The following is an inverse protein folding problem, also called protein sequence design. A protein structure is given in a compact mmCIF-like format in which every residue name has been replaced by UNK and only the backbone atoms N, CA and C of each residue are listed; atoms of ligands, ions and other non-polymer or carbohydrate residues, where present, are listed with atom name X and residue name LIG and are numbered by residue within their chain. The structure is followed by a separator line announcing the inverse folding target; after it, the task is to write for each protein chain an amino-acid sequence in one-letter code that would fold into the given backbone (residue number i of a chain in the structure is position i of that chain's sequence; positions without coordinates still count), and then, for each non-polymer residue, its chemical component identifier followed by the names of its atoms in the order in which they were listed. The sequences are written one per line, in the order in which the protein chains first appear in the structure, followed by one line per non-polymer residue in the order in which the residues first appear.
data_IF_801825455378
#
_entry.id   IF_801825455378
#
_cell.length_a   1.000
_cell.length_b   1.000
_cell.length_c   1.000
_cell.angle_alpha   90.00
_cell.angle_beta   90.00
_cell.angle_gamma   90.00
#
_symmetry.space_group_name_H-M   'P 1'
#
loop_
_entity.id
_entity.type
_entity.pdbx_description
1 polymer ?
#
# COMPACT_ATOMS: atom_id res chain seq x y z
N UNK A 1 -16.14 24.82 -60.58
CA UNK A 1 -15.05 24.88 -59.49
C UNK A 1 -15.35 25.38 -58.03
N UNK A 2 -15.51 24.65 -57.19
CA UNK A 2 -15.33 25.51 -55.76
C UNK A 2 -16.38 23.95 -55.06
N UNK A 3 -16.13 23.37 -54.83
CA UNK A 3 -16.85 22.10 -53.65
C UNK A 3 -15.62 21.68 -52.74
N UNK A 4 -14.73 21.34 -53.15
CA UNK A 4 -13.63 20.08 -52.91
C UNK A 4 -12.59 20.57 -52.07
N UNK A 5 -12.42 21.95 -51.53
CA UNK A 5 -11.63 22.21 -50.41
C UNK A 5 -12.11 22.52 -48.87
N UNK A 6 -13.81 21.83 -49.04
CA UNK A 6 -14.10 21.57 -47.07
C UNK A 6 -13.40 20.69 -45.97
N UNK A 7 -13.21 19.66 -46.97
CA UNK A 7 -13.85 18.23 -46.55
C UNK A 7 -12.06 17.83 -45.85
N UNK A 8 -10.62 18.00 -46.11
CA UNK A 8 -9.47 18.75 -45.61
C UNK A 8 -9.14 18.91 -44.37
N UNK A 9 -10.25 19.99 -43.75
CA UNK A 9 -9.98 20.85 -42.49
C UNK A 9 -10.87 20.26 -41.52
N UNK A 10 -11.56 19.03 -41.59
CA UNK A 10 -12.27 18.13 -40.34
C UNK A 10 -11.93 17.17 -39.85
N UNK A 11 -11.01 16.31 -40.96
CA UNK A 11 -9.98 15.40 -40.15
C UNK A 11 -8.66 15.43 -39.39
N UNK A 12 -8.01 17.11 -39.36
CA UNK A 12 -7.82 17.48 -38.50
C UNK A 12 -7.37 17.78 -36.86
N UNK A 13 -8.97 17.97 -36.24
CA UNK A 13 -9.21 17.99 -35.27
C UNK A 13 -9.63 16.66 -34.24
N UNK A 14 -9.48 15.54 -34.77
CA UNK A 14 -10.20 14.29 -34.05
C UNK A 14 -9.10 13.84 -33.99
N UNK A 15 -7.86 13.86 -33.58
CA UNK A 15 -6.90 13.29 -32.72
C UNK A 15 -7.24 13.33 -31.27
N UNK A 16 -8.28 12.33 -31.39
CA UNK A 16 -8.60 12.17 -29.93
C UNK A 16 -6.77 12.01 -28.63
N UNK A 17 -6.93 13.12 -27.79
CA UNK A 17 -5.55 13.04 -26.70
C UNK A 17 -6.51 12.14 -25.77
N UNK A 18 -5.92 10.60 -25.98
CA UNK A 18 -6.40 9.61 -25.50
C UNK A 18 -5.59 9.64 -24.32
N UNK A 19 -6.22 10.33 -23.06
CA UNK A 19 -5.28 10.67 -21.94
C UNK A 19 -4.81 9.09 -21.55
N UNK A 20 -3.57 9.04 -21.77
CA UNK A 20 -3.11 7.08 -21.36
C UNK A 20 -3.91 7.17 -19.89
N UNK A 21 -4.07 5.64 -19.97
CA UNK A 21 -4.89 4.95 -18.77
C UNK A 21 -3.54 4.50 -17.85
N UNK A 22 -3.61 5.42 -16.88
CA UNK A 22 -2.53 4.94 -15.44
C UNK A 22 -2.82 3.91 -15.01
N UNK A 23 -2.18 2.71 -14.79
CA UNK A 23 -2.20 1.86 -13.52
C UNK A 23 -1.98 2.68 -13.03
N UNK A 24 -2.70 2.27 -11.26
CA UNK A 24 -2.72 2.73 -9.81
C UNK A 24 -2.29 1.53 -9.27
N UNK A 25 -0.97 1.38 -8.70
CA UNK A 25 -0.79 0.60 -8.01
C UNK A 25 -0.38 1.28 -6.15
N UNK A 26 -1.09 0.49 -4.97
CA UNK A 26 -0.24 0.82 -3.66
C UNK A 26 1.26 0.42 -3.37
N UNK A 27 1.68 1.21 -2.61
CA UNK A 27 3.02 0.58 -1.91
C UNK A 27 1.96 1.32 -0.32
N UNK A 28 2.40 0.24 0.28
CA UNK A 28 1.96 0.42 1.74
C UNK A 28 2.79 1.07 2.81
N UNK A 29 3.85 1.28 2.37
CA UNK A 29 5.00 1.82 2.75
C UNK A 29 6.21 2.19 1.71
N UNK A 30 5.99 4.00 1.47
CA UNK A 30 7.34 4.06 0.39
C UNK A 30 8.47 3.85 1.13
N UNK A 31 9.46 3.37 -0.51
CA UNK A 31 11.25 3.07 -0.02
C UNK A 31 11.58 4.43 0.81
N UNK A 32 12.25 3.92 2.05
CA UNK A 32 12.18 4.62 2.94
C UNK A 32 13.72 3.91 4.15
N UNK A 33 14.06 4.64 4.80
CA UNK A 33 15.07 4.02 6.31
C UNK A 33 14.46 4.82 7.34
N UNK A 34 13.79 4.01 8.26
CA UNK A 34 13.24 4.42 9.70
C UNK A 34 13.82 4.10 10.48
N UNK A 35 14.18 5.04 11.93
CA UNK A 35 14.56 4.61 13.05
C UNK A 35 13.20 4.60 14.21
N UNK A 36 12.74 3.55 14.73
CA UNK A 36 11.75 3.33 15.52
C UNK A 36 12.20 3.20 16.91
N UNK A 37 11.66 3.51 18.03
CA UNK A 37 11.93 2.63 19.46
C UNK A 37 12.35 1.64 19.73
N UNK A 38 13.05 1.62 20.84
CA UNK A 38 13.96 0.12 21.09
C UNK A 38 15.10 0.04 19.84
N UNK A 39 15.75 0.97 19.64
CA UNK A 39 16.79 0.90 18.87
C UNK A 39 16.25 0.35 17.26
N UNK A 40 15.19 0.05 16.70
CA UNK A 40 14.70 -0.81 15.99
C UNK A 40 14.83 -0.23 14.44
N UNK A 41 15.36 -0.61 13.55
CA UNK A 41 15.51 -0.01 12.39
C UNK A 41 15.14 -1.13 11.10
N UNK A 42 14.30 -0.20 10.43
CA UNK A 42 13.19 -0.51 9.43
C UNK A 42 13.87 0.47 7.87
N UNK A 43 14.60 -0.74 7.22
CA UNK A 43 14.96 -0.08 5.94
C UNK A 43 14.07 -0.56 4.71
N UNK A 44 13.00 -0.07 4.04
CA UNK A 44 12.50 -0.06 2.99
C UNK A 44 13.18 0.04 1.47
N UNK A 45 12.91 -0.81 1.10
CA UNK A 45 13.41 -1.12 -0.63
C UNK A 45 12.25 -1.83 -1.49
N UNK A 46 11.88 -0.99 -2.96
CA UNK A 46 11.37 -0.92 -4.07
C UNK A 46 12.30 -1.72 -4.93
N UNK A 47 11.97 -3.13 -5.05
CA UNK A 47 12.79 -3.99 -6.13
C UNK A 47 12.16 -3.85 -7.40
N UNK A 48 12.56 -3.45 -8.91
CA UNK A 48 11.86 -3.25 -9.82
C UNK A 48 12.33 -4.01 -10.99
N UNK A 49 11.70 -4.65 -11.79
CA UNK A 49 11.94 -5.41 -12.89
C UNK A 49 11.46 -4.89 -14.61
N UNK A 50 12.19 -4.24 -15.20
CA UNK A 50 11.34 -3.82 -16.10
C UNK A 50 11.46 -5.07 -17.22
N UNK A 51 10.51 -5.96 -17.94
CA UNK A 51 10.36 -6.42 -18.87
C UNK A 51 10.12 -6.09 -20.11
N UNK A 52 9.73 -5.07 -19.93
CA UNK A 52 9.30 -4.30 -21.02
C UNK A 52 10.16 -4.16 -22.08
N UNK A 53 10.35 -3.96 -23.88
CA UNK A 53 11.32 -3.61 -24.35
C UNK A 53 11.56 -1.98 -24.60
N UNK A 54 11.00 -1.20 -23.85
CA UNK A 54 10.96 0.15 -23.39
C UNK A 54 10.93 0.82 -22.13
N UNK A 55 11.83 1.87 -21.86
CA UNK A 55 11.64 2.43 -20.57
C UNK A 55 10.45 2.76 -19.97
N UNK A 56 10.30 2.91 -18.87
CA UNK A 56 8.75 2.90 -18.33
C UNK A 56 9.11 3.82 -16.96
N UNK A 57 8.28 5.41 -17.62
CA UNK A 57 8.54 6.23 -16.51
C UNK A 57 7.24 5.97 -15.47
N UNK A 58 7.51 5.61 -13.99
CA UNK A 58 6.88 5.79 -12.86
C UNK A 58 6.60 7.13 -12.40
N UNK A 59 5.43 7.19 -11.52
CA UNK A 59 4.88 8.71 -11.02
C UNK A 59 4.73 8.16 -9.61
N UNK A 60 5.45 8.81 -8.63
CA UNK A 60 4.51 8.54 -7.24
C UNK A 60 4.83 9.92 -5.93
N UNK A 61 4.89 9.96 -4.92
CA UNK A 61 4.79 11.58 -4.17
C UNK A 61 6.61 11.30 -4.17
N UNK A 62 6.69 12.87 -3.66
CA UNK A 62 8.17 12.98 -3.46
C UNK A 62 9.27 12.87 -4.98
N UNK A 63 8.62 12.20 -5.79
CA UNK A 63 9.73 11.82 -7.11
C UNK A 63 10.02 11.40 -7.18
N UNK A 64 10.26 10.04 -5.97
CA UNK A 64 11.01 9.17 -5.65
C UNK A 64 11.22 8.26 -6.62
N UNK A 65 10.41 7.52 -7.37
CA UNK A 65 10.06 6.30 -8.35
C UNK A 65 10.90 6.06 -9.72
N UNK A 66 11.12 7.30 -10.31
CA UNK A 66 11.63 7.66 -11.79
C UNK A 66 11.23 6.68 -12.43
N UNK A 67 12.34 6.21 -13.39
CA UNK A 67 12.34 5.80 -14.96
C UNK A 67 13.06 4.56 -14.29
N UNK A 68 12.42 3.13 -15.39
CA UNK A 68 12.83 2.04 -14.86
C UNK A 68 13.05 1.63 -16.61
N UNK A 69 14.55 1.18 -16.94
CA UNK A 69 15.11 0.84 -18.49
C UNK A 69 14.82 -0.16 -19.00
N UNK A 70 14.43 -0.64 -20.15
CA UNK A 70 14.41 -1.78 -20.67
C UNK A 70 14.73 -2.72 -20.39
N UNK A 71 14.32 -4.20 -19.93
CA UNK A 71 14.75 -5.44 -19.47
C UNK A 71 15.72 -5.34 -18.46
N UNK A 72 15.61 -4.16 -17.69
CA UNK A 72 16.72 -3.69 -16.43
C UNK A 72 15.88 -3.76 -15.00
N UNK A 73 16.81 -4.30 -14.46
CA UNK A 73 16.49 -4.38 -12.46
C UNK A 73 16.96 -2.97 -11.91
N UNK A 74 16.23 -2.10 -11.11
CA UNK A 74 16.64 -1.22 -10.33
C UNK A 74 16.42 -1.28 -8.96
N UNK A 75 17.20 -1.06 -7.89
CA UNK A 75 16.49 -1.17 -6.59
C UNK A 75 16.67 0.67 -6.52
N UNK A 76 15.03 0.99 -5.61
CA UNK A 76 14.45 2.14 -4.86
C UNK A 76 15.00 2.10 -3.80
N UNK A 77 15.89 2.69 -3.24
CA UNK A 77 15.69 2.97 -1.92
C UNK A 77 15.18 4.64 -1.27
N UNK A 78 15.08 5.06 -0.40
CA UNK A 78 14.85 5.74 0.26
C UNK A 78 15.29 6.44 1.22
N UNK A 79 14.75 8.31 1.37
CA UNK A 79 16.06 8.75 2.54
C UNK A 79 15.17 8.61 3.55
N UNK A 80 15.86 8.61 5.20
CA UNK A 80 15.53 8.72 6.05
C UNK A 80 14.24 9.67 6.62
N UNK A 81 13.64 9.08 7.29
CA UNK A 81 12.51 9.67 7.52
C UNK A 81 12.09 8.97 9.04
N UNK A 82 11.11 10.07 9.67
CA UNK A 82 10.65 9.68 11.17
C UNK A 82 9.19 8.70 10.89
N UNK A 83 8.93 9.17 10.01
CA UNK A 83 7.45 8.41 9.64
C UNK A 83 7.06 8.03 8.27
N UNK A 84 7.26 6.77 7.59
CA UNK A 84 7.14 6.48 6.65
C UNK A 84 5.73 6.34 5.82
N UNK A 85 5.77 7.35 5.17
CA UNK A 85 4.57 7.17 4.29
C UNK A 85 3.52 6.16 3.56
N UNK A 86 2.74 5.40 3.30
CA UNK A 86 2.30 4.72 2.35
C UNK A 86 2.22 5.78 0.97
N UNK A 87 2.09 5.38 -0.18
CA UNK A 87 2.56 5.97 -1.72
C UNK A 87 1.80 5.64 -2.30
N UNK A 88 1.12 5.83 -3.82
CA UNK A 88 0.92 5.11 -4.70
C UNK A 88 1.71 5.75 -6.04
N UNK A 89 1.40 4.68 -6.71
CA UNK A 89 2.69 4.27 -7.83
C UNK A 89 2.17 4.14 -9.19
N UNK A 90 1.78 5.35 -10.18
CA UNK A 90 1.15 5.29 -11.34
C UNK A 90 2.05 5.34 -12.30
N UNK A 91 1.70 4.23 -13.58
CA UNK A 91 2.29 4.22 -14.25
C UNK A 91 1.62 3.83 -15.72
N UNK A 92 2.31 3.85 -17.32
CA UNK A 92 0.95 3.70 -18.38
C UNK A 92 0.50 1.77 -17.42
N UNK A 93 -0.89 1.47 -17.82
CA UNK A 93 -1.62 0.35 -17.92
C UNK A 93 -1.11 -0.60 -18.55
N UNK A 94 -0.72 -0.58 -20.07
CA UNK A 94 -0.11 -1.24 -20.99
C UNK A 94 1.29 -1.20 -20.73
N UNK A 95 1.89 -0.79 -19.71
CA UNK A 95 3.56 -1.06 -19.69
C UNK A 95 3.48 -2.31 -17.59
N UNK A 96 1.91 -1.99 -17.14
CA UNK A 96 2.36 -2.78 -15.59
C UNK A 96 2.06 -3.96 -15.74
N UNK A 97 1.84 -4.92 -16.87
CA UNK A 97 2.06 -6.09 -16.82
C UNK A 97 3.74 -6.82 -17.05
N UNK A 98 4.27 -5.84 -17.72
CA UNK A 98 5.68 -5.83 -17.78
C UNK A 98 6.70 -5.45 -16.64
N UNK A 99 6.02 -4.81 -15.75
CA UNK A 99 6.45 -4.49 -14.25
C UNK A 99 6.51 -5.89 -13.57
N UNK A 100 7.77 -5.90 -13.07
CA UNK A 100 7.62 -7.16 -11.43
C UNK A 100 8.59 -6.18 -10.27
N UNK A 101 7.72 -5.93 -9.21
CA UNK A 101 8.25 -5.41 -8.28
C UNK A 101 8.21 -5.88 -7.07
N UNK A 102 9.22 -6.17 -5.93
CA UNK A 102 9.05 -6.32 -4.90
C UNK A 102 8.91 -5.40 -4.05
N UNK A 103 8.75 -5.19 -2.77
CA UNK A 103 8.27 -4.37 -1.64
C UNK A 103 9.01 -5.10 -0.73
N UNK A 104 10.58 -4.88 -0.45
CA UNK A 104 11.20 -5.57 0.66
C UNK A 104 11.48 -4.49 2.13
N UNK A 105 11.41 -5.07 2.82
CA UNK A 105 11.10 -4.16 4.09
C UNK A 105 12.47 -5.83 5.32
N UNK A 106 14.46 -5.00 4.89
CA UNK A 106 15.16 -5.22 6.56
C UNK A 106 14.36 -4.41 7.64
N UNK A 107 14.31 -5.50 8.83
CA UNK A 107 14.00 -5.17 9.96
C UNK A 107 15.09 -5.99 11.09
N UNK A 108 15.49 -4.95 12.02
CA UNK A 108 16.49 -5.72 13.02
C UNK A 108 16.74 -4.37 13.94
N UNK A 109 17.89 -4.83 14.71
CA UNK A 109 17.91 -4.14 15.97
C UNK A 109 19.17 -3.24 15.12
N UNK A 110 19.28 -1.76 15.22
CA UNK A 110 20.76 -1.16 14.60
C UNK A 110 21.78 -1.47 15.06
N UNK A 111 22.42 -2.16 16.57
CA UNK A 111 23.32 -2.48 16.99
C UNK A 111 23.95 -3.42 16.82
N UNK A 112 22.87 -4.53 16.16
CA UNK A 112 23.01 -5.61 15.92
C UNK A 112 22.47 -6.58 14.16
N UNK A 113 23.07 -5.92 13.57
CA UNK A 113 23.54 -6.01 11.82
C UNK A 113 23.20 -7.25 11.60
N UNK A 114 23.87 -8.38 12.42
CA UNK A 114 23.40 -10.07 12.29
C UNK A 114 22.69 -10.52 12.43
N UNK A 115 21.54 -10.08 13.17
CA UNK A 115 20.17 -10.34 13.67
C UNK A 115 19.31 -9.88 12.34
N UNK A 116 19.57 -9.19 11.73
CA UNK A 116 18.33 -8.83 10.70
C UNK A 116 17.22 -9.81 9.77
N UNK A 117 15.96 -9.46 9.53
CA UNK A 117 15.30 -9.92 8.98
C UNK A 117 14.75 -9.70 7.82
N UNK A 118 14.24 -10.01 6.42
CA UNK A 118 13.88 -9.76 5.61
C UNK A 118 12.15 -10.11 5.39
N UNK A 119 10.89 -9.36 5.15
CA UNK A 119 10.01 -9.60 4.82
C UNK A 119 9.64 -8.49 3.66
N UNK A 120 8.41 -9.21 3.16
CA UNK A 120 7.87 -8.68 1.88
C UNK A 120 6.87 -7.82 2.25
N UNK A 121 6.34 -6.70 1.63
CA UNK A 121 5.17 -6.04 2.30
C UNK A 121 4.62 -6.57 0.38
N UNK A 122 2.89 -6.28 1.09
CA UNK A 122 2.25 -6.67 -0.60
C UNK A 122 1.96 -5.32 -1.58
N UNK A 123 2.35 -5.39 -2.80
CA UNK A 123 2.25 -4.60 -3.35
C UNK A 123 0.42 -4.61 -4.02
N UNK A 124 -0.48 -3.65 -4.04
CA UNK A 124 -1.57 -4.03 -4.43
C UNK A 124 -2.15 -3.20 -5.64
N UNK A 125 -2.69 -3.24 -6.59
CA UNK A 125 -3.02 -2.58 -7.42
C UNK A 125 -4.52 -2.30 -7.38
N UNK A 126 -4.85 -1.04 -7.89
CA UNK A 126 -6.00 -0.22 -8.05
C UNK A 126 -7.57 -1.19 -8.31
N UNK A 127 -6.80 -2.42 -8.88
CA UNK A 127 -8.34 -3.74 -9.11
C UNK A 127 -8.46 -4.78 -7.77
N UNK A 128 -7.72 -4.51 -6.96
CA UNK A 128 -7.66 -5.50 -5.68
C UNK A 128 -7.95 -4.87 -4.44
N UNK A 129 -8.60 -3.57 -4.56
CA UNK A 129 -9.48 -2.31 -3.65
C UNK A 129 -10.48 -2.88 -3.79
N UNK A 130 -11.56 -3.64 -2.73
CA UNK A 130 -12.54 -3.64 -2.64
C UNK A 130 -13.64 -2.97 -1.65
N UNK A 131 -15.15 -3.21 -1.93
CA UNK A 131 -16.09 -2.23 -1.16
C UNK A 131 -16.97 -3.22 -0.44
N UNK A 132 -16.51 -4.18 0.20
CA UNK A 132 -16.93 -5.35 0.43
C UNK A 132 -16.26 -5.45 2.32
N UNK A 133 -16.94 -6.33 2.68
CA UNK A 133 -16.25 -6.72 4.31
C UNK A 133 -14.91 -8.06 3.25
N UNK A 134 -14.01 -7.69 4.07
CA UNK A 134 -12.95 -8.32 4.29
C UNK A 134 -12.43 -9.14 5.47
N UNK A 135 -11.84 -10.55 5.56
CA UNK A 135 -11.08 -10.80 6.68
C UNK A 135 -9.97 -11.36 6.77
N UNK A 136 -9.42 -11.36 8.09
CA UNK A 136 -7.84 -12.29 8.23
C UNK A 136 -8.54 -13.03 9.71
N UNK A 137 -7.92 -14.40 8.92
CA UNK A 137 -7.85 -15.88 9.69
C UNK A 137 -6.93 -16.21 10.58
N UNK A 138 -7.03 -16.37 11.79
CA UNK A 138 -6.07 -17.04 12.13
C UNK A 138 -4.64 -16.01 12.63
N UNK A 139 -5.11 -14.76 13.02
CA UNK A 139 -4.62 -13.91 13.76
C UNK A 139 -3.73 -14.20 15.29
N UNK A 140 -2.81 -14.47 15.47
CA UNK A 140 -2.18 -15.24 16.82
C UNK A 140 -2.01 -14.04 17.59
N UNK A 141 -2.73 -13.67 18.86
CA UNK A 141 -1.81 -12.64 19.83
C UNK A 141 -1.48 -13.30 20.74
N UNK A 142 -0.42 -13.15 21.00
CA UNK A 142 0.74 -13.61 22.17
C UNK A 142 1.61 -12.72 22.99
N UNK A 143 1.45 -12.51 23.82
CA UNK A 143 2.44 -11.18 24.30
C UNK A 143 3.57 -10.75 24.07
N UNK A 144 4.32 -11.50 23.14
CA UNK A 144 5.65 -11.40 22.49
C UNK A 144 5.63 -10.35 21.57
N UNK A 145 4.34 -10.48 21.08
CA UNK A 145 4.07 -9.64 19.63
C UNK A 145 3.22 -8.58 19.63
N UNK A 146 3.64 -8.03 18.82
CA UNK A 146 2.16 -6.86 18.20
C UNK A 146 1.60 -7.31 17.00
N UNK A 147 0.26 -6.59 17.16
CA UNK A 147 -0.64 -7.08 16.16
C UNK A 147 -1.21 -5.60 15.39
N UNK A 148 -0.54 -5.15 14.33
CA UNK A 148 -1.01 -3.77 14.04
C UNK A 148 -1.79 -4.27 12.31
N UNK A 149 -3.21 -3.30 12.37
CA UNK A 149 -4.34 -3.50 11.16
C UNK A 149 -3.59 -2.03 10.64
N UNK A 150 -3.05 -2.35 9.17
CA UNK A 150 -3.21 -1.31 8.42
C UNK A 150 -4.56 -1.13 7.22
N UNK A 151 -4.70 0.20 6.74
CA UNK A 151 -5.86 0.09 5.72
C UNK A 151 -5.71 1.42 5.44
N UNK A 152 -5.83 1.30 4.14
CA UNK A 152 -6.05 2.15 3.27
C UNK A 152 -6.84 2.00 1.97
N UNK A 153 -7.33 2.86 1.83
CA UNK A 153 -8.58 3.73 0.81
C UNK A 153 -7.83 4.16 -0.63
N UNK A 154 -8.48 4.07 -1.56
CA UNK A 154 -8.33 3.89 -2.84
C UNK A 154 -8.13 5.18 -3.65
N UNK A 155 -9.32 6.22 -2.96
CA UNK A 155 -9.72 7.44 -3.71
C UNK A 155 -8.40 8.57 -2.91
N UNK A 156 -7.74 8.48 -1.68
CA UNK A 156 -6.84 9.28 -1.10
C UNK A 156 -7.42 10.45 -1.11
N UNK A 157 -8.50 11.28 -1.12
CA UNK A 157 -9.01 12.52 -1.08
C UNK A 157 -10.20 12.68 -0.44
N UNK A 158 -10.64 11.58 -0.08
CA UNK A 158 -11.51 11.69 0.77
C UNK A 158 -11.75 11.17 2.20
N UNK A 159 -12.59 11.39 3.06
CA UNK A 159 -12.71 11.01 4.01
C UNK A 159 -13.11 9.72 3.85
N UNK A 160 -12.63 8.28 4.28
CA UNK A 160 -13.54 6.98 4.39
C UNK A 160 -14.04 6.71 5.97
N UNK A 161 -14.75 5.83 6.72
CA UNK A 161 -14.52 5.05 7.87
C UNK A 161 -15.06 3.53 7.09
N UNK A 162 -14.14 2.94 8.13
CA UNK A 162 -14.34 1.52 8.17
C UNK A 162 -14.69 0.65 9.79
N UNK A 163 -15.62 -0.42 9.98
CA UNK A 163 -15.92 -1.14 11.10
C UNK A 163 -14.74 -2.04 11.06
N UNK A 164 -13.79 -2.10 12.04
CA UNK A 164 -12.80 -2.98 12.67
C UNK A 164 -13.76 -3.61 13.67
N UNK A 165 -13.62 -5.25 13.43
CA UNK A 165 -14.10 -6.14 14.15
C UNK A 165 -13.34 -7.50 14.49
N UNK A 166 -12.72 -7.94 15.76
CA UNK A 166 -12.30 -9.12 16.14
C UNK A 166 -12.80 -9.97 16.81
N UNK A 167 -12.63 -11.29 16.53
CA UNK A 167 -13.76 -12.61 17.29
C UNK A 167 -12.49 -13.31 17.74
N UNK A 168 -12.79 -14.14 18.60
CA UNK A 168 -11.78 -15.00 19.25
C UNK A 168 -12.83 -16.11 18.01
N UNK A 169 -11.34 -16.92 17.89
CA UNK A 169 -11.81 -18.02 16.79
C UNK A 169 -12.54 -19.36 17.15
N UNK A 170 -12.25 -19.49 18.52
CA UNK A 170 -12.79 -20.51 18.94
C UNK A 170 -14.05 -20.60 19.54
N UNK A 171 -14.64 -19.63 19.85
CA UNK A 171 -15.50 -18.88 20.81
C UNK A 171 -16.43 -18.28 20.11
N UNK A 172 -16.26 -17.53 18.96
CA UNK A 172 -16.83 -16.50 17.96
C UNK A 172 -17.50 -15.34 18.53
N UNK A 173 -16.56 -15.03 20.16
CA UNK A 173 -16.96 -14.09 21.36
C UNK A 173 -16.37 -12.64 19.82
N UNK A 174 -17.36 -11.62 20.17
CA UNK A 174 -16.37 -10.33 19.88
C UNK A 174 -15.84 -9.81 20.96
N UNK A 175 -14.60 -9.60 20.51
CA UNK A 175 -13.44 -9.32 21.30
C UNK A 175 -13.16 -7.58 21.24
N UNK A 176 -13.54 -7.22 20.13
CA UNK A 176 -13.03 -5.69 19.70
C UNK A 176 -13.94 -5.15 18.69
N UNK A 177 -14.52 -4.10 18.77
CA UNK A 177 -15.05 -3.22 17.64
C UNK A 177 -14.81 -1.96 17.74
N UNK A 178 -14.29 -1.39 16.72
CA UNK A 178 -13.92 -0.23 16.63
C UNK A 178 -14.46 0.14 15.20
N UNK A 179 -14.64 1.96 14.93
CA UNK A 179 -14.93 2.20 14.00
C UNK A 179 -13.44 3.30 13.92
N UNK A 180 -12.84 2.72 12.70
CA UNK A 180 -11.82 3.39 12.32
C UNK A 180 -11.96 4.59 11.16
N UNK A 181 -11.48 5.88 11.22
CA UNK A 181 -11.50 6.57 10.02
C UNK A 181 -9.83 7.04 9.34
N UNK A 182 -10.48 6.58 8.12
CA UNK A 182 -9.35 6.84 6.87
C UNK A 182 -9.13 8.24 6.78
N UNK A 183 -7.62 9.01 6.51
CA UNK A 183 -7.55 10.43 6.48
C UNK A 183 -6.93 10.72 5.45
N UNK A 184 -7.33 11.00 4.49
CA UNK A 184 -6.54 11.61 3.56
C UNK A 184 -5.01 12.28 3.84
N UNK A 185 -4.24 11.61 3.62
CA UNK A 185 -2.45 11.74 3.96
C UNK A 185 -2.00 12.93 3.68
N UNK A 186 -2.22 13.31 2.05
CA UNK A 186 -1.66 14.70 1.20
C UNK A 186 -2.64 15.05 0.71
N UNK A 187 -2.55 16.66 0.28
CA UNK A 187 -3.26 17.02 -0.97
C UNK A 187 -2.13 16.89 -2.35
N UNK A 188 -1.48 15.92 -1.81
CA UNK A 188 -0.43 16.02 -3.26
C UNK A 188 -1.32 15.11 -4.59
N UNK A 189 -1.34 15.84 -5.71
CA UNK A 189 -1.77 15.14 -6.91
C UNK A 189 -1.13 14.93 -8.02
N UNK A 190 -1.32 14.01 -8.82
CA UNK A 190 -0.34 14.03 -10.48
C UNK A 190 -0.82 14.59 -10.93
N UNK A 191 0.08 15.05 -12.20
CA UNK A 191 -0.82 16.04 -13.49
C UNK A 191 -2.26 15.65 -14.00
N UNK A 192 -2.92 14.68 -13.95
CA UNK A 192 -4.50 14.28 -14.00
C UNK A 192 -4.90 14.26 -12.65
N UNK A 193 -4.55 14.93 -11.70
CA UNK A 193 -5.51 15.06 -10.39
C UNK A 193 -5.62 13.98 -9.52
N UNK A 194 -5.04 12.87 -10.03
CA UNK A 194 -5.03 11.80 -8.79
C UNK A 194 -4.42 11.72 -7.56
N UNK A 195 -4.84 11.30 -6.65
CA UNK A 195 -3.83 10.98 -5.29
C UNK A 195 -3.01 10.60 -5.44
N UNK A 196 -1.26 11.26 -5.29
CA UNK A 196 -0.69 10.34 -4.91
C UNK A 196 -0.25 9.43 -3.59
N UNK A 197 -1.05 9.88 -2.61
CA UNK A 197 -1.17 8.88 -1.42
C UNK A 197 -2.18 8.25 -1.27
N UNK A 198 -2.72 7.55 -0.08
CA UNK A 198 -4.15 6.95 -0.01
C UNK A 198 -4.52 7.44 0.96
N UNK A 199 -5.68 7.48 1.65
CA UNK A 199 -6.71 7.54 2.81
C UNK A 199 -6.15 6.44 3.67
N UNK A 200 -5.40 6.79 4.97
CA UNK A 200 -4.77 5.85 5.49
C UNK A 200 -5.48 5.72 7.18
N UNK A 201 -5.30 4.82 8.24
CA UNK A 201 -5.25 4.48 9.06
C UNK A 201 -4.68 2.88 9.69
N UNK A 202 -4.68 3.19 10.85
CA UNK A 202 -3.80 2.07 11.59
C UNK A 202 -4.37 2.00 13.04
N UNK A 203 -4.20 0.40 13.68
CA UNK A 203 -4.66 0.09 14.81
C UNK A 203 -3.21 0.05 15.18
N UNK A 204 -2.23 0.47 15.80
CA UNK A 204 -0.80 0.26 16.10
C UNK A 204 -0.30 -1.14 17.15
N UNK A 205 -1.23 -1.21 17.97
CA UNK A 205 -1.29 -2.54 18.54
C UNK A 205 -2.46 -3.08 19.33
N UNK A 206 -3.30 -4.08 18.91
CA UNK A 206 -4.11 -4.55 19.19
C UNK A 206 -4.25 -5.67 20.07
N UNK A 207 -3.25 -5.45 20.87
CA UNK A 207 -2.88 -6.23 21.95
C UNK A 207 -3.15 -5.67 23.49
N UNK A 208 -2.60 -3.98 23.05
CA UNK A 208 -3.57 -3.22 24.38
C UNK A 208 -5.09 -3.51 24.23
N UNK A 209 -5.70 -3.28 23.36
CA UNK A 209 -7.22 -3.75 23.51
C UNK A 209 -7.66 -5.12 23.62
N UNK A 210 -7.29 -6.55 23.08
CA UNK A 210 -7.26 -7.73 22.85
C UNK A 210 -6.27 -8.78 23.71
N UNK A 211 -6.89 -9.30 24.90
CA UNK A 211 -6.13 -10.15 25.70
C UNK A 211 -5.35 -10.65 24.93
N UNK A 212 -3.62 -11.09 25.20
CA UNK A 212 -2.36 -11.37 24.41
C UNK A 212 -2.59 -12.87 25.03
N UNK A 213 -3.55 -13.56 24.98
CA UNK A 213 -3.15 -15.13 25.72
C UNK A 213 -3.18 -16.35 24.99
N UNK A 214 -2.81 -16.11 23.66
CA UNK A 214 -2.25 -17.08 22.98
C UNK A 214 -3.01 -17.58 21.64
N UNK A 215 -4.02 -16.92 21.57
CA UNK A 215 -5.46 -17.63 21.06
C UNK A 215 -5.28 -17.22 19.78
N UNK A 216 -5.91 -17.26 19.09
CA UNK A 216 -5.91 -16.79 17.61
C UNK A 216 -7.36 -15.82 17.14
N UNK A 217 -7.29 -15.41 16.38
CA UNK A 217 -8.84 -13.93 15.99
C UNK A 217 -9.16 -14.20 14.87
N UNK A 218 -9.92 -13.92 14.49
CA UNK A 218 -10.72 -13.52 13.58
C UNK A 218 -10.97 -11.95 13.13
N UNK A 219 -9.98 -11.03 12.31
CA UNK A 219 -10.26 -9.71 12.28
C UNK A 219 -11.13 -9.51 10.81
N UNK A 220 -12.24 -8.76 11.06
CA UNK A 220 -13.20 -8.26 9.53
C UNK A 220 -12.72 -6.85 9.54
N UNK A 221 -12.88 -6.43 8.62
CA UNK A 221 -12.74 -4.50 8.20
C UNK A 221 -13.79 -4.72 7.03
N UNK A 222 -15.19 -4.00 7.17
CA UNK A 222 -16.26 -3.66 6.86
C UNK A 222 -16.00 -1.70 6.56
N UNK A 223 -16.27 -1.71 4.99
CA UNK A 223 -16.36 -0.29 5.04
C UNK A 223 -17.91 0.42 5.47
N UNK A 224 -18.19 1.74 6.30
CA UNK A 224 -19.44 2.37 6.51
C UNK A 224 -19.72 3.58 5.74
N UNK A 225 -18.52 3.72 4.86
CA UNK A 225 -18.59 5.08 3.75
C UNK A 225 -19.04 4.42 2.61
N UNK A 226 -19.89 4.86 1.88
CA UNK A 226 -20.47 4.04 0.60
C UNK A 226 -19.95 4.70 -0.43
N UNK A 227 -19.40 3.78 -1.20
CA UNK A 227 -18.46 3.87 -2.47
C UNK A 227 -16.91 3.57 -2.07
N UNK A 228 -16.96 3.71 -1.02
CA UNK A 228 -15.37 3.50 -0.62
C UNK A 228 -14.92 2.24 -0.86
N UNK A 229 -13.90 2.57 -1.33
CA UNK A 229 -12.88 1.23 -1.64
C UNK A 229 -11.45 1.31 -1.17
N UNK A 230 -11.52 0.17 -0.88
CA UNK A 230 -10.39 0.29 0.73
C UNK A 230 -9.65 -1.49 0.38
N UNK A 231 -8.00 -1.54 0.98
CA UNK A 231 -7.31 -2.69 1.07
C UNK A 231 -6.47 -2.31 2.25
N UNK A 232 -6.41 -3.77 3.26
CA UNK A 232 -6.01 -4.06 4.68
C UNK A 232 -5.23 -5.12 4.56
N UNK A 233 -3.83 -4.87 5.76
CA UNK A 233 -3.36 -6.38 6.20
C UNK A 233 -3.25 -6.18 7.30
N UNK A 234 -2.72 -6.95 8.20
CA UNK A 234 -2.02 -7.15 9.29
C UNK A 234 -0.73 -7.52 9.52
N UNK A 235 0.11 -6.63 10.44
CA UNK A 235 1.46 -7.27 10.24
C UNK A 235 1.43 -7.77 11.41
N UNK A 236 2.17 -9.21 11.92
CA UNK A 236 2.71 -9.37 13.31
C UNK A 236 4.23 -9.15 13.41
N UNK A 237 4.62 -8.36 14.84
CA UNK A 237 5.74 -7.57 14.70
C UNK A 237 6.43 -8.83 16.14
N UNK A 238 7.41 -9.12 16.10
CA UNK A 238 8.33 -9.25 17.67
C UNK A 238 8.72 -8.72 18.24
N UNK A 239 8.20 -8.41 19.54
CA UNK A 239 8.60 -7.01 20.44
C UNK A 239 10.16 -7.32 21.12
N UNK A 240 10.98 -8.06 20.59
CA UNK A 240 12.52 -8.51 20.94
C UNK A 240 13.38 -8.31 20.17
N UNK A 241 12.96 -9.07 19.04
CA UNK A 241 13.74 -9.00 17.63
C UNK A 241 13.23 -7.84 16.55
N UNK A 242 11.94 -7.65 16.61
CA UNK A 242 11.45 -6.29 15.77
C UNK A 242 11.18 -7.13 14.47
N UNK A 243 11.33 -8.41 14.25
CA UNK A 243 11.40 -9.66 12.99
C UNK A 243 9.66 -9.48 12.92
N UNK A 244 9.29 -8.85 11.35
CA UNK A 244 7.64 -9.34 11.88
C UNK A 244 7.43 -9.90 9.88
N UNK A 245 6.05 -10.49 10.08
CA UNK A 245 5.48 -10.73 8.90
C UNK A 245 4.08 -10.48 8.64
N UNK A 246 3.80 -10.48 7.56
CA UNK A 246 2.01 -9.58 7.42
C UNK A 246 1.61 -11.12 6.71
N UNK A 247 0.22 -10.66 6.54
CA UNK A 247 -1.17 -11.43 6.97
C UNK A 247 -2.52 -10.48 6.07
N UNK A 248 -2.35 -10.88 4.71
CA UNK A 248 -3.55 -10.58 3.58
C UNK A 248 -4.47 -11.18 3.77
N UNK A 249 -5.74 -10.48 3.05
CA UNK A 249 -6.91 -11.03 2.95
C UNK A 249 -7.08 -12.17 2.38
N UNK A 250 -8.04 -13.14 2.40
CA UNK A 250 -8.28 -14.69 1.75
C UNK A 250 -9.84 -14.01 0.49
#
# INVERSE_FOLDING_TARGET
MKIVALASLLCALALPIFAQEMEQILLPVAPSLVMCAYNSRYETHLVVYNQNARKVKTECADDGCGEVSATAGREIAGNASSMPLPTFLYMPKADADGMRMSLIVESGDRDKLEDRTFAELPIVRASEFVDKKISFVGVRMDPGFRQTVRIFGLDGTTYGTVQVRAYDLTTEELVYDQTMWLWPMSDERNEQGQALRPSFSMECDLSEDIPANGHHIRIEVEPLSEGLKFWAFVSVTNNKTQHFYTIVPR
#
